data_IF_266920368513
#
_entry.id   IF_266920368513
#
_cell.length_a   1.000
_cell.length_b   1.000
_cell.length_c   1.000
_cell.angle_alpha   90.00
_cell.angle_beta   90.00
_cell.angle_gamma   90.00
#
_symmetry.space_group_name_H-M   'P 1'
#
loop_
_entity.id
_entity.type
_entity.pdbx_description
1 polymer ?
#
# COMPACT_ATOMS: atom_id res chain seq x y z
N UNK A 1 -7.59 -4.53 20.60
CA UNK A 1 -6.26 -5.31 20.11
C UNK A 1 -5.65 -4.63 18.54
N UNK A 2 -4.43 -4.63 18.68
CA UNK A 2 -3.88 -4.46 17.10
C UNK A 2 -4.30 -5.26 16.37
N UNK A 3 -4.88 -5.00 15.66
CA UNK A 3 -5.33 -5.83 14.25
C UNK A 3 -4.51 -6.85 13.75
N UNK A 4 -4.25 -8.03 13.11
CA UNK A 4 -3.17 -9.06 13.01
C UNK A 4 -2.87 -8.36 11.80
N UNK A 5 -1.88 -8.14 11.37
CA UNK A 5 -1.05 -7.45 9.74
C UNK A 5 -1.04 -6.06 9.89
N UNK A 6 -1.88 -5.09 10.67
CA UNK A 6 -1.27 -3.81 10.62
C UNK A 6 0.07 -3.09 11.40
N UNK A 7 0.42 -4.10 12.05
CA UNK A 7 1.40 -3.47 12.72
C UNK A 7 2.59 -3.48 11.60
N UNK A 8 3.99 -2.27 11.71
CA UNK A 8 4.92 -2.20 11.12
C UNK A 8 5.95 -3.61 11.42
N UNK A 9 6.17 -3.87 10.08
CA UNK A 9 7.33 -5.30 10.41
C UNK A 9 9.01 -4.93 10.75
N UNK A 10 9.59 -5.08 12.29
CA UNK A 10 10.19 -4.93 13.01
C UNK A 10 11.19 -6.20 12.66
N UNK A 11 12.40 -5.35 12.86
CA UNK A 11 13.56 -6.77 12.86
C UNK A 11 14.39 -7.67 11.79
N UNK A 12 13.65 -6.94 10.49
CA UNK A 12 14.13 -7.50 9.35
C UNK A 12 14.82 -6.85 8.28
N UNK A 13 16.05 -6.58 8.33
CA UNK A 13 16.91 -5.12 7.60
C UNK A 13 16.38 -5.35 5.97
N UNK A 14 15.89 -6.57 5.07
CA UNK A 14 15.28 -6.43 3.75
C UNK A 14 14.33 -5.54 3.41
N UNK A 15 13.40 -5.21 4.84
CA UNK A 15 12.04 -4.74 5.01
C UNK A 15 12.03 -3.34 5.26
N UNK A 16 11.45 -2.36 4.47
CA UNK A 16 11.23 -0.98 4.98
C UNK A 16 9.51 -0.83 4.80
N UNK A 17 9.29 -0.18 6.79
CA UNK A 17 8.05 -0.27 6.56
C UNK A 17 7.64 1.55 5.90
N UNK A 18 6.67 1.47 5.03
CA UNK A 18 6.20 3.00 4.63
C UNK A 18 5.11 3.26 4.81
N UNK A 19 4.69 4.25 5.37
CA UNK A 19 3.63 5.05 6.43
C UNK A 19 2.39 5.58 5.23
N UNK A 20 1.45 5.25 4.64
CA UNK A 20 0.46 5.62 3.81
C UNK A 20 -0.57 6.19 4.38
N UNK A 21 -0.87 6.72 5.86
CA UNK A 21 -1.67 7.14 6.80
C UNK A 21 -2.66 8.13 6.01
N UNK A 22 -1.64 8.72 5.10
CA UNK A 22 -2.47 9.96 4.56
C UNK A 22 -2.50 9.84 2.76
N UNK A 23 -2.46 8.88 2.61
CA UNK A 23 -2.48 8.08 1.35
C UNK A 23 -3.79 7.68 1.18
N UNK A 24 -4.51 7.17 2.30
CA UNK A 24 -5.61 6.47 1.91
C UNK A 24 -6.52 6.35 3.28
N UNK A 25 -7.83 5.83 3.58
CA UNK A 25 -8.78 6.00 3.75
C UNK A 25 -8.85 4.44 4.42
N UNK A 26 -7.46 3.72 4.92
CA UNK A 26 -7.69 2.57 5.65
C UNK A 26 -7.64 1.26 4.91
N UNK A 27 -6.84 0.08 5.89
CA UNK A 27 -6.78 -1.13 4.63
C UNK A 27 -7.58 -1.70 4.13
N UNK A 28 -8.76 -1.66 3.91
CA UNK A 28 -9.81 -1.55 2.81
C UNK A 28 -9.95 -1.02 1.69
N UNK A 29 -9.15 -0.05 1.16
CA UNK A 29 -8.87 1.11 0.17
C UNK A 29 -7.35 0.20 -0.62
N UNK A 30 -6.90 -0.73 0.35
CA UNK A 30 -5.48 -1.09 -0.41
C UNK A 30 -5.66 -1.79 -2.30
N UNK A 31 -6.47 -2.41 -2.82
CA UNK A 31 -7.07 -2.50 -3.68
C UNK A 31 -7.04 -1.36 -5.10
N UNK A 32 -7.96 -0.53 -4.47
CA UNK A 32 -8.11 -0.01 -5.03
C UNK A 32 -6.79 1.53 -5.69
N UNK A 33 -6.26 1.61 -4.40
CA UNK A 33 -4.99 2.80 -4.57
C UNK A 33 -3.66 1.68 -5.12
N UNK A 34 -4.06 0.37 -5.54
CA UNK A 34 -2.32 -0.16 -5.83
C UNK A 34 -1.62 0.11 -6.86
N UNK A 35 -2.19 0.94 -8.01
CA UNK A 35 -1.23 1.91 -8.84
C UNK A 35 -0.49 2.63 -7.87
N UNK A 36 -1.24 3.82 -7.24
CA UNK A 36 -0.48 5.16 -6.51
C UNK A 36 0.42 4.20 -5.39
N UNK A 37 -0.25 3.36 -5.04
CA UNK A 37 0.98 2.51 -3.94
C UNK A 37 2.28 1.93 -4.29
N UNK A 38 2.00 1.46 -5.38
CA UNK A 38 3.37 1.27 -6.22
C UNK A 38 4.20 2.44 -6.76
N UNK A 39 3.49 3.39 -7.61
CA UNK A 39 4.22 4.56 -8.13
C UNK A 39 4.79 5.81 -6.83
N UNK A 40 4.35 5.09 -5.61
CA UNK A 40 5.29 5.85 -3.93
C UNK A 40 6.54 4.86 -3.81
N UNK A 41 6.32 3.47 -4.11
CA UNK A 41 7.64 3.45 -3.85
C UNK A 41 8.54 2.83 -4.93
N UNK A 42 8.29 3.71 -6.15
CA UNK A 42 9.03 3.35 -7.19
C UNK A 42 9.14 2.97 -8.39
N UNK A 43 7.99 1.91 -8.43
CA UNK A 43 7.63 1.23 -9.46
C UNK A 43 7.05 2.10 -11.02
N UNK A 44 7.86 1.75 -11.98
CA UNK A 44 7.02 2.05 -13.17
C UNK A 44 5.16 1.66 -13.34
N UNK A 45 4.15 2.21 -13.21
CA UNK A 45 2.92 1.77 -13.36
C UNK A 45 2.20 2.04 -14.49
N UNK A 46 1.04 1.07 -15.09
CA UNK A 46 0.62 1.62 -16.25
C UNK A 46 -0.52 2.32 -16.46
N UNK A 47 -0.78 2.44 -15.07
CA UNK A 47 -1.87 3.50 -14.95
C UNK A 47 -2.30 4.01 -13.72
N UNK A 48 -2.39 5.49 -13.11
CA UNK A 48 -3.06 5.70 -11.87
C UNK A 48 -3.92 5.23 -11.25
N UNK A 49 -4.88 5.00 -11.83
CA UNK A 49 -5.98 3.86 -11.33
C UNK A 49 -6.74 3.25 -11.53
N UNK A 50 -6.89 2.29 -10.74
CA UNK A 50 -7.41 0.98 -10.37
C UNK A 50 -8.55 0.55 -11.60
N UNK A 51 -8.74 0.03 -12.37
CA UNK A 51 -9.61 -0.82 -13.23
C UNK A 51 -9.91 -1.68 -12.87
N UNK A 52 -10.97 -2.18 -12.10
CA UNK A 52 -11.83 -3.33 -12.45
C UNK A 52 -12.10 -4.04 -13.80
N UNK A 53 -11.84 -4.85 -14.17
CA UNK A 53 -11.98 -5.90 -15.33
C UNK A 53 -13.54 -5.86 -15.15
N UNK A 54 -14.33 -5.75 -16.23
CA UNK A 54 -16.25 -6.03 -16.21
C UNK A 54 -16.42 -7.62 -16.39
#
# INVERSE_FOLDING_TARGET
GPVAGLMPVEGVSSIENIDITDVMDGHMAYRSYMPRLLKIVGFEVTSDEFLDPD
#
